data_IF_962283767702
#
_entry.id   IF_962283767702
#
_cell.length_a   1.000
_cell.length_b   1.000
_cell.length_c   1.000
_cell.angle_alpha   90.00
_cell.angle_beta   90.00
_cell.angle_gamma   90.00
#
_symmetry.space_group_name_H-M   'P 1'
#
loop_
_entity.id
_entity.type
_entity.pdbx_description
1 polymer ?
#
# COMPACT_ATOMS: atom_id res chain seq x y z
N UNK A 1 -27.56 -20.79 -0.58
CA UNK A 1 -26.70 -19.71 0.18
C UNK A 1 -25.35 -19.15 -0.60
N UNK A 2 -25.46 -17.91 -0.44
CA UNK A 2 -24.56 -17.07 -1.02
C UNK A 2 -23.49 -16.48 0.12
N UNK A 3 -22.49 -16.89 0.03
CA UNK A 3 -21.49 -16.02 0.78
C UNK A 3 -21.67 -14.36 0.14
N UNK A 4 -21.72 -13.53 1.49
CA UNK A 4 -21.58 -12.32 1.33
C UNK A 4 -20.25 -11.56 1.86
N UNK A 5 -19.86 -10.94 1.14
CA UNK A 5 -18.57 -10.56 1.10
C UNK A 5 -19.41 -9.35 2.52
N UNK A 6 -18.63 -9.17 3.56
CA UNK A 6 -18.55 -7.84 4.47
C UNK A 6 -18.57 -6.32 3.62
N UNK A 7 -19.62 -5.81 4.50
CA UNK A 7 -19.53 -4.37 3.46
C UNK A 7 -18.99 -3.52 3.37
N UNK A 8 -17.88 -3.71 4.54
CA UNK A 8 -16.43 -3.00 5.04
C UNK A 8 -15.59 -3.54 4.05
N UNK A 9 -15.52 -4.85 3.38
CA UNK A 9 -14.30 -5.27 2.82
C UNK A 9 -14.52 -4.84 1.44
N UNK A 10 -13.66 -3.76 0.95
CA UNK A 10 -13.37 -3.64 -0.48
C UNK A 10 -12.91 -4.58 -1.73
N UNK A 11 -12.87 -4.38 -2.85
CA UNK A 11 -12.28 -5.35 -3.93
C UNK A 11 -10.74 -5.29 -3.02
N UNK A 12 -9.86 -6.52 -3.68
CA UNK A 12 -8.54 -6.51 -3.60
C UNK A 12 -8.42 -6.23 -1.89
N UNK A 13 -9.36 -5.91 -0.98
CA UNK A 13 -8.83 -5.91 0.10
C UNK A 13 -8.65 -7.15 0.77
N UNK A 14 -7.18 -7.63 1.13
CA UNK A 14 -7.17 -8.71 2.48
C UNK A 14 -7.01 -8.55 3.74
N UNK A 15 -6.93 -9.91 4.36
CA UNK A 15 -6.24 -9.60 5.57
C UNK A 15 -4.66 -9.34 5.68
N UNK A 16 -4.05 -9.24 6.89
CA UNK A 16 -2.72 -8.73 6.86
C UNK A 16 -1.82 -10.08 6.47
N UNK A 17 -2.71 -11.24 7.27
CA UNK A 17 -1.85 -12.68 6.80
C UNK A 17 -2.05 -12.93 5.83
N UNK A 18 -3.04 -13.02 4.78
CA UNK A 18 -3.11 -12.92 3.67
C UNK A 18 -2.09 -12.30 2.52
N UNK A 19 -2.08 -10.97 2.86
CA UNK A 19 -1.20 -10.30 1.68
C UNK A 19 0.46 -10.87 2.40
N UNK A 20 0.73 -11.00 3.77
CA UNK A 20 1.91 -11.60 3.64
C UNK A 20 2.23 -12.99 3.39
N UNK A 21 1.17 -14.27 3.54
CA UNK A 21 1.25 -15.26 2.39
C UNK A 21 1.26 -15.39 1.14
N UNK A 22 0.91 -14.00 0.47
CA UNK A 22 0.81 -13.66 -0.51
C UNK A 22 2.01 -13.19 -1.33
N UNK A 23 2.88 -12.32 -0.82
CA UNK A 23 4.44 -11.82 -0.88
C UNK A 23 5.02 -13.16 -0.41
N UNK A 24 4.99 -14.27 0.62
CA UNK A 24 5.77 -14.90 0.54
C UNK A 24 6.02 -16.24 -0.62
N UNK A 25 4.43 -16.03 -1.56
CA UNK A 25 5.06 -16.80 -2.82
C UNK A 25 5.88 -16.01 -3.70
N UNK A 26 6.23 -15.12 -3.73
CA UNK A 26 6.60 -14.09 -5.06
C UNK A 26 8.17 -14.97 -4.63
N UNK A 27 8.63 -15.25 -5.99
CA UNK A 27 9.65 -15.74 -5.84
C UNK A 27 10.88 -14.61 -6.01
N UNK A 28 10.98 -13.50 -6.84
CA UNK A 28 11.66 -13.15 -7.29
C UNK A 28 11.01 -11.36 -8.07
N UNK A 29 11.86 -10.54 -7.64
CA UNK A 29 11.39 -9.38 -8.05
C UNK A 29 9.89 -8.74 -7.96
N UNK A 30 9.68 -8.88 -7.41
CA UNK A 30 8.19 -8.56 -6.28
C UNK A 30 8.67 -7.08 -5.45
N UNK A 31 7.86 -6.34 -5.05
CA UNK A 31 7.72 -5.09 -4.57
C UNK A 31 6.76 -5.10 -3.42
N UNK A 32 6.90 -4.02 -2.17
CA UNK A 32 5.91 -3.81 -1.59
C UNK A 32 5.79 -2.12 -1.51
N UNK A 33 4.15 -1.77 -1.74
CA UNK A 33 4.15 -0.23 -1.49
C UNK A 33 3.67 0.07 -0.31
N UNK A 34 3.85 1.48 1.02
CA UNK A 34 3.39 0.86 1.66
C UNK A 34 2.67 2.68 1.83
N UNK A 35 1.42 3.02 1.65
CA UNK A 35 0.74 4.20 1.65
C UNK A 35 0.70 5.00 3.46
N UNK A 36 1.59 6.22 3.98
CA UNK A 36 1.55 5.95 5.26
C UNK A 36 0.89 7.88 5.71
N UNK A 37 -0.25 7.73 5.56
CA UNK A 37 -1.37 8.82 6.34
C UNK A 37 -0.78 9.90 7.28
N UNK A 38 -0.68 11.39 6.90
CA UNK A 38 -0.42 12.24 8.22
C UNK A 38 -0.75 12.01 9.36
N UNK A 39 -0.75 11.97 10.29
CA UNK A 39 -1.26 11.58 11.75
C UNK A 39 -2.19 13.23 12.10
N UNK A 40 -1.80 14.24 11.02
CA UNK A 40 -2.89 15.27 10.98
C UNK A 40 -4.77 14.47 10.83
N UNK A 41 -4.11 13.69 10.17
CA UNK A 41 -5.76 13.41 9.97
C UNK A 41 -6.31 12.62 10.78
N UNK A 42 -7.59 12.82 11.20
CA UNK A 42 -8.57 12.14 12.02
C UNK A 42 -8.75 11.03 11.83
N UNK A 43 -8.78 9.94 12.35
CA UNK A 43 -8.93 8.29 12.22
C UNK A 43 -10.01 7.95 11.32
N UNK A 44 -11.07 8.99 11.74
CA UNK A 44 -12.54 8.25 10.55
C UNK A 44 -12.54 8.83 9.05
N UNK A 45 -11.47 9.49 8.86
CA UNK A 45 -10.86 10.15 7.67
C UNK A 45 -9.50 9.26 7.31
N UNK A 46 -9.06 8.45 8.10
CA UNK A 46 -7.82 7.83 7.32
C UNK A 46 -8.57 6.61 6.58
N UNK A 47 -9.59 5.98 7.12
CA UNK A 47 -10.03 4.86 6.55
C UNK A 47 -10.52 5.12 4.93
N UNK A 48 -11.21 6.37 4.42
CA UNK A 48 -11.24 6.62 3.22
C UNK A 48 -10.21 6.79 2.59
N UNK A 49 -9.04 7.30 2.99
CA UNK A 49 -7.53 7.45 2.57
C UNK A 49 -7.01 5.99 1.63
N UNK A 50 -7.72 4.79 2.62
CA UNK A 50 -7.17 3.30 2.71
C UNK A 50 -7.97 2.83 1.51
N UNK A 51 -9.50 3.25 1.64
CA UNK A 51 -10.14 2.76 0.44
C UNK A 51 -10.07 3.84 -1.06
N UNK A 52 -9.20 4.88 -1.19
CA UNK A 52 -8.83 5.27 -2.13
C UNK A 52 -7.49 5.11 -3.00
N UNK A 53 -6.95 4.51 -2.07
CA UNK A 53 -5.62 2.92 -2.54
C UNK A 53 -6.51 1.85 -2.67
N UNK A 54 -7.05 1.30 -2.37
CA UNK A 54 -8.09 -0.05 -2.74
C UNK A 54 -8.17 0.82 -3.96
N UNK A 55 -9.56 1.20 -4.03
CA UNK A 55 -9.79 2.09 -5.81
C UNK A 55 -9.01 2.01 -6.55
N UNK A 56 -7.31 2.42 -6.27
CA UNK A 56 -6.62 2.43 -7.54
C UNK A 56 -5.93 1.11 -7.92
N UNK A 57 -6.00 0.41 -6.91
CA UNK A 57 -5.32 -0.78 -7.30
C UNK A 57 -5.60 -1.58 -8.05
N UNK A 58 -5.33 -2.76 -8.93
CA UNK A 58 -5.42 -3.66 -9.99
C UNK A 58 -6.19 -4.98 -8.91
N UNK A 59 -6.20 -5.38 -10.06
CA UNK A 59 -6.82 -6.89 -9.87
C UNK A 59 -5.76 -7.95 -8.89
N UNK A 60 -4.57 -8.08 -9.56
CA UNK A 60 -3.46 -8.55 -8.89
C UNK A 60 -2.61 -8.02 -7.95
N UNK A 61 -2.98 -7.25 -7.69
CA UNK A 61 -2.08 -6.34 -6.56
C UNK A 61 -3.12 -5.68 -5.29
N UNK A 62 -2.87 -6.92 -4.37
CA UNK A 62 -3.81 -6.92 -2.99
C UNK A 62 -3.24 -5.96 -2.06
N UNK A 63 -4.16 -5.65 -1.66
CA UNK A 63 -4.42 -4.45 -0.83
C UNK A 63 -4.36 -5.00 0.58
N UNK A 64 -3.58 -4.41 1.80
CA UNK A 64 -4.06 -4.80 3.27
C UNK A 64 -3.96 -3.47 4.17
N UNK A 65 -4.99 -3.07 4.84
CA UNK A 65 -4.67 -1.83 5.75
C UNK A 65 -4.24 -2.43 6.87
N UNK A 66 -3.34 -1.27 7.43
CA UNK A 66 -2.60 -2.03 8.69
C UNK A 66 -3.38 -1.25 9.90
N UNK A 67 -2.81 -1.44 10.92
CA UNK A 67 -3.87 -0.78 12.33
C UNK A 67 -3.79 0.74 12.37
N UNK A 68 -3.01 1.53 11.81
CA UNK A 68 -2.76 3.33 11.85
C UNK A 68 -3.78 3.10 10.81
N UNK A 69 -4.47 2.72 9.70
CA UNK A 69 -4.97 3.34 8.59
C UNK A 69 -3.83 3.00 7.15
N UNK A 70 -2.45 3.11 7.35
CA UNK A 70 -2.16 3.00 6.62
C UNK A 70 -1.99 1.79 5.94
N UNK A 71 -1.98 1.70 4.23
CA UNK A 71 -1.83 0.66 3.10
C UNK A 71 -0.83 -0.26 2.78
N UNK A 72 -0.60 -1.37 2.81
CA UNK A 72 0.27 -1.70 1.95
C UNK A 72 -0.08 -2.50 0.69
N UNK A 73 0.59 -2.26 -0.53
CA UNK A 73 0.08 -2.86 -1.53
C UNK A 73 1.02 -3.83 -2.21
N UNK A 74 0.79 -5.39 -2.61
CA UNK A 74 1.99 -6.04 -3.10
C UNK A 74 1.87 -5.23 -4.50
N UNK A 75 3.24 -5.63 -5.17
CA UNK A 75 3.40 -5.69 -6.30
C UNK A 75 4.39 -7.18 -6.98
N UNK A 76 4.03 -7.80 -7.88
CA UNK A 76 4.51 -9.23 -7.90
C UNK A 76 5.62 -8.90 -8.53
N UNK A 77 5.80 -8.44 -9.47
CA UNK A 77 7.04 -8.66 -10.61
C UNK A 77 7.61 -7.13 -10.73
N UNK A 78 8.67 -6.81 -11.66
CA UNK A 78 9.01 -5.89 -11.83
C UNK A 78 9.70 -4.86 -10.73
N UNK A 79 9.99 -5.67 -9.36
CA UNK A 79 10.81 -4.98 -8.38
C UNK A 79 11.02 -4.14 -8.17
N UNK A 80 11.30 -2.64 -7.64
CA UNK A 80 11.12 -1.25 -7.07
C UNK A 80 11.15 -0.45 -8.12
N UNK A 81 10.87 -0.70 -9.30
CA UNK A 81 10.62 0.21 -10.58
C UNK A 81 9.03 -0.19 -10.70
N UNK A 82 8.46 -1.12 -10.82
CA UNK A 82 7.19 -1.82 -10.93
C UNK A 82 6.82 -0.95 -9.57
N UNK A 83 7.16 -1.36 -8.78
CA UNK A 83 6.51 -0.30 -6.89
C UNK A 83 6.34 1.54 -7.09
N UNK A 84 7.66 1.49 -7.72
CA UNK A 84 7.62 3.23 -7.80
C UNK A 84 6.45 3.72 -8.62
N UNK A 85 6.25 2.66 -10.21
CA UNK A 85 4.70 3.01 -11.08
C UNK A 85 3.82 2.85 -10.49
N UNK A 86 3.37 1.97 -9.71
CA UNK A 86 2.37 1.72 -8.87
C UNK A 86 2.27 3.13 -7.51
N UNK A 87 3.04 3.06 -7.14
CA UNK A 87 2.77 4.44 -6.31
C UNK A 87 2.59 5.56 -6.30
N UNK A 88 2.98 5.97 -7.83
CA UNK A 88 3.00 6.83 -8.34
C UNK A 88 1.84 7.12 -9.14
N UNK A 89 0.85 6.30 -9.54
CA UNK A 89 -0.48 6.21 -10.16
C UNK A 89 -1.45 6.51 -9.39
N UNK A 90 -1.00 6.11 -7.91
CA UNK A 90 -1.80 6.03 -6.63
C UNK A 90 -1.31 7.86 -6.29
N UNK A 91 -0.05 8.23 -5.91
CA UNK A 91 -0.18 9.39 -5.85
C UNK A 91 -0.67 10.51 -7.01
N UNK A 92 -1.05 10.49 -8.00
CA UNK A 92 -1.50 11.38 -9.59
C UNK A 92 -3.05 11.36 -8.80
N UNK A 93 -3.51 10.33 -8.63
CA UNK A 93 -4.94 10.52 -8.08
C UNK A 93 -5.31 10.86 -6.97
N UNK A 94 -4.73 10.86 -6.19
CA UNK A 94 -4.42 11.50 -4.95
C UNK A 94 -4.58 13.12 -5.10
N UNK A 95 -3.34 13.63 -5.83
CA UNK A 95 -2.56 15.06 -6.76
C UNK A 95 -4.23 15.66 -7.09
N UNK A 96 -4.89 14.81 -7.72
CA UNK A 96 -6.63 15.63 -8.78
C UNK A 96 -7.11 15.64 -7.63
N UNK A 97 -6.94 15.17 -6.15
CA UNK A 97 -8.38 15.34 -5.56
C UNK A 97 -7.61 15.98 -3.97
N UNK A 98 -6.46 16.47 -4.75
CA UNK A 98 -5.50 17.72 -3.82
C UNK A 98 -5.67 16.90 -2.59
N UNK A 99 -5.11 15.42 -2.21
CA UNK A 99 -4.88 15.07 -1.00
C UNK A 99 -3.38 14.16 -1.14
N UNK A 100 -2.92 14.73 -1.72
CA UNK A 100 -1.15 14.06 -2.16
C UNK A 100 -0.17 14.85 -0.81
N UNK A 101 -0.69 16.25 -0.83
CA UNK A 101 -0.02 16.34 0.67
C UNK A 101 -0.53 15.76 1.93
N UNK A 102 -1.01 15.03 2.11
CA UNK A 102 -1.70 14.08 3.46
C UNK A 102 -1.24 12.74 3.63
N UNK A 103 -0.51 12.67 2.20
CA UNK A 103 0.21 11.11 2.15
C UNK A 103 1.25 10.70 1.72
N UNK A 104 2.48 9.95 2.28
CA UNK A 104 3.57 9.22 1.47
C UNK A 104 3.56 7.93 1.54
N UNK A 105 4.48 7.84 0.31
CA UNK A 105 4.49 6.47 -0.08
C UNK A 105 5.92 5.88 -0.01
N UNK A 106 6.08 4.68 0.23
CA UNK A 106 6.94 4.02 0.25
C UNK A 106 7.24 2.57 -0.43
N UNK A 107 8.45 2.46 -0.88
CA UNK A 107 8.56 1.62 -1.66
C UNK A 107 9.81 0.86 -1.28
N UNK A 108 9.76 -0.64 -0.99
CA UNK A 108 10.70 -1.67 -0.65
C UNK A 108 10.66 -3.09 -1.40
N UNK A 109 11.91 -3.75 -1.94
CA UNK A 109 11.99 -4.66 -2.65
C UNK A 109 11.78 -5.90 -1.75
N UNK A 110 10.83 -6.59 -2.51
CA UNK A 110 10.45 -8.07 -1.45
C UNK A 110 11.56 -9.03 -1.26
N UNK A 111 12.16 -9.24 0.25
CA UNK A 111 13.39 -10.58 0.40
C UNK A 111 12.41 -11.55 0.96
N UNK A 112 13.21 -12.10 1.39
CA UNK A 112 12.98 -13.50 2.57
C UNK A 112 12.08 -13.79 3.41
N UNK A 113 11.81 -12.19 3.69
CA UNK A 113 10.85 -11.94 5.13
C UNK A 113 9.97 -10.83 4.25
N UNK A 114 8.42 -11.13 4.34
CA UNK A 114 7.61 -9.89 3.35
C UNK A 114 7.39 -9.10 4.75
N UNK A 115 7.47 -9.72 6.29
CA UNK A 115 7.51 -8.50 6.97
C UNK A 115 8.11 -7.27 7.12
N UNK A 116 9.10 -8.08 7.21
CA UNK A 116 10.50 -6.82 6.78
C UNK A 116 10.36 -5.87 5.98
N UNK A 117 9.92 -6.25 4.74
CA UNK A 117 9.95 -5.56 3.71
C UNK A 117 8.40 -4.89 3.85
N UNK A 118 7.65 -5.02 4.02
CA UNK A 118 6.39 -3.89 4.66
C UNK A 118 7.04 -2.72 5.08
N UNK A 119 7.91 -3.48 6.51
CA UNK A 119 8.98 -2.42 7.79
C UNK A 119 9.44 -1.58 7.20
N UNK A 120 10.21 -1.84 5.98
CA UNK A 120 11.05 -1.13 5.30
C UNK A 120 10.51 -0.34 4.58
N UNK A 121 9.52 -0.59 4.04
CA UNK A 121 8.43 0.36 3.01
C UNK A 121 7.69 1.41 3.48
N UNK A 122 7.44 0.95 5.01
CA UNK A 122 6.86 1.44 6.03
C UNK A 122 7.92 3.21 6.55
N UNK A 123 8.83 2.33 6.55
CA UNK A 123 9.93 3.49 7.64
C UNK A 123 10.37 4.16 6.25
N UNK A 124 10.76 4.14 5.13
CA UNK A 124 10.70 4.72 4.06
C UNK A 124 9.60 5.85 3.72
N UNK A 125 8.50 5.47 3.88
CA UNK A 125 7.28 6.54 3.70
C UNK A 125 7.30 7.61 4.45
N UNK A 126 7.67 7.16 5.93
CA UNK A 126 7.51 8.06 6.93
C UNK A 126 8.46 9.07 7.17
N UNK A 127 9.46 8.40 6.63
CA UNK A 127 11.03 9.20 6.44
C UNK A 127 10.85 10.26 5.52
N UNK A 128 9.88 9.96 4.32
CA UNK A 128 10.36 10.93 3.04
C UNK A 128 9.26 11.70 3.39
N UNK A 129 9.06 12.98 2.14
CA UNK A 129 8.53 14.00 2.05
C UNK A 129 6.96 13.28 1.66
N UNK A 130 6.02 14.28 1.75
CA UNK A 130 4.41 13.99 1.87
C UNK A 130 4.55 14.55 0.13
N UNK A 131 3.76 13.44 -0.08
CA UNK A 131 3.37 13.39 -1.39
C UNK A 131 4.29 12.83 -2.79
N UNK A 132 5.38 12.45 -1.82
CA UNK A 132 6.30 11.44 -2.79
C UNK A 132 6.82 10.44 -2.72
N UNK A 133 7.47 9.88 -3.28
CA UNK A 133 7.55 8.11 -2.83
C UNK A 133 8.79 8.02 -2.71
N UNK A 134 9.10 7.32 -1.60
CA UNK A 134 10.84 7.06 -1.28
C UNK A 134 10.82 5.45 -0.99
N UNK A 135 11.77 5.10 -1.75
CA UNK A 135 12.64 3.70 -1.98
C UNK A 135 13.40 3.23 -0.64
N UNK A 136 13.08 2.00 -0.20
CA UNK A 136 13.81 1.82 0.93
C UNK A 136 15.10 0.84 0.91
N UNK A 137 16.47 1.82 0.98
CA UNK A 137 18.00 1.03 0.41
C UNK A 137 18.21 -0.52 0.99
#
# INVERSE_FOLDING_TARGET
>A
MTESTPLSQLPWQVTRDEFLRSAAEVTSGGACCVFVIDDAIPKMARSGYAALVIAYARADEPVCILDDGAAALLVRDGGTASGRAVANRVLEQMRKLALDQTIRAGVASLGSDPSASMRAARDAATAGPAGEISVAS
#
